data_IF_548262997997
#
_entry.id   IF_548262997997
#
_cell.length_a   1.000
_cell.length_b   1.000
_cell.length_c   1.000
_cell.angle_alpha   90.00
_cell.angle_beta   90.00
_cell.angle_gamma   90.00
#
_symmetry.space_group_name_H-M   'P 1'
#
loop_
_entity.id
_entity.type
_entity.pdbx_description
1 polymer ?
#
# COMPACT_ATOMS: atom_id res chain seq x y z
N UNK A 1 47.11 -0.46 -9.67
CA UNK A 1 46.14 0.82 -10.05
C UNK A 1 44.85 0.54 -9.83
N UNK A 2 44.31 0.70 -8.12
CA UNK A 2 44.29 1.32 -7.05
C UNK A 2 42.70 2.03 -7.28
N UNK A 3 41.82 1.27 -6.84
CA UNK A 3 40.19 1.50 -6.20
C UNK A 3 40.14 3.00 -5.65
N UNK A 4 39.63 3.62 -5.92
CA UNK A 4 39.64 5.09 -5.36
C UNK A 4 38.07 5.51 -4.94
N UNK A 5 37.65 4.86 -3.79
CA UNK A 5 36.00 4.85 -3.36
C UNK A 5 35.82 6.32 -2.51
N UNK A 6 35.58 6.95 -2.02
CA UNK A 6 34.88 7.86 -1.59
C UNK A 6 33.66 7.95 -0.60
N UNK A 7 33.68 7.05 0.35
CA UNK A 7 32.47 7.12 1.54
C UNK A 7 32.29 8.92 2.20
N UNK A 8 31.61 9.44 2.43
CA UNK A 8 31.03 10.63 3.06
C UNK A 8 30.59 10.60 3.85
N UNK A 9 30.29 10.35 5.06
CA UNK A 9 29.23 10.23 5.57
C UNK A 9 29.21 11.48 6.24
N UNK A 10 28.50 11.96 6.56
CA UNK A 10 27.85 13.48 7.66
C UNK A 10 26.78 13.35 8.48
N UNK A 11 27.45 13.05 9.79
CA UNK A 11 26.41 12.94 10.89
C UNK A 11 26.88 14.32 11.54
N UNK A 12 25.31 15.02 11.62
CA UNK A 12 24.65 16.06 12.52
C UNK A 12 23.66 16.98 11.88
N UNK A 13 22.72 17.41 12.82
CA UNK A 13 22.51 17.51 14.35
C UNK A 13 21.11 17.14 14.36
N UNK A 14 20.92 16.31 15.96
CA UNK A 14 20.02 16.61 17.02
C UNK A 14 19.75 17.64 17.02
N UNK A 15 18.61 18.80 17.01
CA UNK A 15 18.43 19.50 17.24
C UNK A 15 17.08 19.59 18.22
N UNK A 16 17.01 19.65 19.82
CA UNK A 16 16.05 19.62 20.60
C UNK A 16 15.20 20.71 20.83
N UNK A 17 13.47 21.04 20.71
CA UNK A 17 13.15 21.98 20.93
C UNK A 17 12.13 21.43 22.22
N UNK A 18 12.52 21.76 23.62
CA UNK A 18 11.59 22.07 24.35
C UNK A 18 11.50 23.64 24.50
N UNK A 19 9.99 23.62 24.35
CA UNK A 19 9.04 24.90 24.47
C UNK A 19 8.41 24.85 25.70
N UNK A 20 8.94 25.26 26.58
CA UNK A 20 8.50 26.05 27.89
C UNK A 20 7.28 26.41 27.70
N UNK A 21 6.19 26.23 28.15
CA UNK A 21 4.74 27.33 28.15
C UNK A 21 4.48 27.43 29.33
N UNK A 22 3.92 28.69 29.68
CA UNK A 22 3.91 28.98 31.04
C UNK A 22 2.59 28.77 31.49
N UNK A 23 2.33 28.65 32.64
CA UNK A 23 1.00 29.01 33.56
C UNK A 23 0.15 29.56 33.19
N UNK A 24 -0.76 30.17 32.67
CA UNK A 24 -1.69 30.69 32.41
C UNK A 24 -3.13 30.62 32.87
N UNK A 25 -3.17 30.71 33.93
CA UNK A 25 -5.41 30.39 34.59
C UNK A 25 -6.04 31.51 34.43
N UNK A 26 -6.73 31.38 33.45
CA UNK A 26 -8.11 31.78 32.58
C UNK A 26 -9.63 31.23 33.13
N UNK A 27 -10.37 31.73 33.20
CA UNK A 27 -11.78 31.53 33.90
C UNK A 27 -12.71 30.85 33.55
N UNK A 28 -13.70 30.51 34.45
CA UNK A 28 -15.15 29.85 34.18
C UNK A 28 -15.41 30.25 32.86
N UNK A 29 -16.01 29.55 31.85
CA UNK A 29 -16.83 29.56 30.71
C UNK A 29 -17.43 28.79 30.83
N UNK A 30 -19.01 29.42 30.43
CA UNK A 30 -19.93 28.43 30.27
C UNK A 30 -19.82 27.58 29.29
N UNK A 31 -20.58 26.21 29.55
CA UNK A 31 -20.72 25.42 29.00
C UNK A 31 -21.94 25.03 27.96
N UNK A 32 -21.73 26.14 27.00
CA UNK A 32 -22.03 25.76 25.17
C UNK A 32 -22.48 24.01 25.20
N UNK A 33 -23.74 23.67 25.48
CA UNK A 33 -24.29 22.33 25.11
C UNK A 33 -24.75 22.29 23.64
N UNK A 34 -23.24 21.91 22.80
CA UNK A 34 -22.93 21.31 21.74
C UNK A 34 -24.09 20.24 21.79
N UNK A 35 -24.81 20.63 21.16
CA UNK A 35 -25.87 19.22 20.56
C UNK A 35 -24.47 18.75 19.43
N UNK A 36 -24.61 17.50 19.49
CA UNK A 36 -24.01 16.80 18.53
C UNK A 36 -24.82 17.24 17.43
N UNK A 37 -24.42 17.58 16.61
CA UNK A 37 -24.92 18.04 14.81
C UNK A 37 -24.33 16.72 13.96
N UNK A 38 -25.14 15.67 14.29
CA UNK A 38 -24.98 14.13 13.50
C UNK A 38 -24.91 14.90 12.01
N UNK A 39 -23.32 15.15 11.62
CA UNK A 39 -23.17 14.94 10.30
C UNK A 39 -23.28 13.92 9.40
N UNK A 40 -24.72 14.15 9.02
CA UNK A 40 -25.30 13.21 7.68
C UNK A 40 -24.11 12.81 6.67
N UNK A 41 -23.70 11.43 6.57
CA UNK A 41 -23.56 10.88 5.18
C UNK A 41 -22.05 11.42 4.56
N UNK A 42 -20.77 11.19 5.36
CA UNK A 42 -19.62 10.90 5.01
C UNK A 42 -20.11 9.64 3.88
N UNK A 43 -20.08 9.54 2.59
CA UNK A 43 -20.31 8.68 1.52
C UNK A 43 -19.36 7.44 1.80
N UNK A 44 -19.93 6.38 2.64
CA UNK A 44 -19.02 5.26 3.00
C UNK A 44 -18.72 4.09 1.27
N UNK A 45 -17.41 4.86 0.78
CA UNK A 45 -17.21 3.83 -0.24
C UNK A 45 -17.17 2.35 -0.26
N UNK A 46 -18.13 1.78 -0.82
CA UNK A 46 -18.64 0.38 -0.51
C UNK A 46 -17.71 -0.57 -1.43
N UNK A 47 -16.99 -1.13 -0.83
CA UNK A 47 -15.47 -1.92 -1.25
C UNK A 47 -16.09 -3.13 -1.57
N UNK A 48 -16.52 -4.08 -2.98
CA UNK A 48 -16.46 -5.35 -3.00
C UNK A 48 -15.07 -5.69 -2.58
N UNK A 49 -14.91 -7.01 -1.82
CA UNK A 49 -13.74 -7.89 -2.26
C UNK A 49 -14.30 -9.29 -2.71
N UNK A 50 -13.93 -9.55 -3.81
CA UNK A 50 -13.62 -11.45 -4.16
C UNK A 50 -11.82 -11.86 -4.08
N UNK A 51 -12.22 -12.85 -3.54
CA UNK A 51 -11.26 -13.89 -3.59
C UNK A 51 -11.11 -14.28 -4.68
N UNK A 52 -9.38 -14.63 -5.32
CA UNK A 52 -9.44 -15.05 -6.84
C UNK A 52 -8.99 -16.39 -6.28
N UNK A 53 -7.94 -16.26 -5.75
CA UNK A 53 -7.05 -18.23 -5.12
C UNK A 53 -6.72 -17.64 -3.56
N UNK A 54 -6.61 -18.80 -2.98
CA UNK A 54 -5.84 -19.02 -1.60
C UNK A 54 -5.19 -19.97 -1.16
N UNK A 55 -4.53 -20.39 -0.09
CA UNK A 55 -3.40 -21.23 0.43
C UNK A 55 -2.48 -21.39 -0.90
N UNK A 56 -1.69 -19.99 -1.23
CA UNK A 56 -0.99 -20.22 -2.60
C UNK A 56 0.42 -20.42 -1.87
N UNK A 57 2.07 -20.42 -2.15
CA UNK A 57 3.22 -20.14 -2.04
C UNK A 57 3.28 -19.75 -3.05
N UNK A 58 3.15 -19.44 -4.31
CA UNK A 58 3.43 -18.33 -5.65
C UNK A 58 2.36 -17.60 -5.67
N UNK A 59 2.43 -16.35 -6.22
CA UNK A 59 0.93 -15.67 -7.20
C UNK A 59 1.75 -15.15 -8.41
N UNK A 60 1.40 -15.02 -9.55
CA UNK A 60 2.18 -14.47 -10.42
C UNK A 60 0.88 -12.77 -11.06
N UNK A 61 0.78 -12.66 -10.93
CA UNK A 61 -0.31 -10.85 -12.22
C UNK A 61 0.97 -10.21 -12.84
N UNK A 62 0.01 -9.54 -14.10
CA UNK A 62 0.36 -8.76 -14.86
C UNK A 62 -0.44 -7.87 -15.19
N UNK A 63 0.13 -6.64 -15.12
CA UNK A 63 -0.88 -5.31 -15.30
C UNK A 63 -1.23 -5.07 -17.40
N UNK A 64 -2.23 -5.34 -17.15
CA UNK A 64 -2.89 -5.31 -18.93
C UNK A 64 -2.89 -4.15 -19.50
N UNK A 65 -3.79 -3.40 -18.40
CA UNK A 65 -3.72 -1.89 -19.26
C UNK A 65 -3.60 -0.70 -18.32
N UNK A 66 -3.37 0.15 -17.84
CA UNK A 66 -3.42 1.97 -16.83
C UNK A 66 -2.00 1.26 -16.09
N UNK A 67 -2.01 1.75 -14.86
CA UNK A 67 -0.82 1.93 -13.88
C UNK A 67 -1.03 1.50 -12.87
N UNK A 68 -0.02 1.22 -12.00
CA UNK A 68 0.16 0.83 -10.49
C UNK A 68 1.06 1.28 -10.03
N UNK A 69 0.86 1.61 -8.26
CA UNK A 69 2.00 1.38 -7.59
C UNK A 69 1.60 0.37 -6.68
N UNK A 70 2.79 -0.59 -6.60
CA UNK A 70 2.62 -1.31 -5.57
C UNK A 70 3.08 -1.01 -3.73
N UNK A 71 2.51 -1.09 -2.95
CA UNK A 71 2.70 -0.50 -1.68
C UNK A 71 3.00 -2.06 -1.12
N UNK A 72 3.92 -1.72 0.36
CA UNK A 72 3.88 -2.52 1.57
C UNK A 72 2.40 -2.33 2.57
N UNK A 73 1.91 -2.91 2.82
CA UNK A 73 0.68 -3.18 3.42
C UNK A 73 0.61 -2.69 4.56
N UNK A 74 1.79 -3.08 5.42
CA UNK A 74 2.46 -3.01 6.63
C UNK A 74 2.78 -1.93 6.91
N UNK A 75 3.00 -1.21 6.31
CA UNK A 75 4.18 0.32 6.44
C UNK A 75 3.40 1.27 5.66
N UNK A 76 2.40 1.22 4.61
CA UNK A 76 1.67 1.82 4.01
C UNK A 76 2.50 3.04 2.76
N UNK A 77 4.17 2.18 2.75
CA UNK A 77 5.04 3.16 1.68
C UNK A 77 5.00 2.27 0.22
N UNK A 78 5.42 3.40 -0.56
CA UNK A 78 4.78 2.77 -1.98
C UNK A 78 6.64 2.40 -2.07
N UNK A 79 6.18 0.72 -2.97
CA UNK A 79 7.53 0.27 -3.21
C UNK A 79 8.33 0.56 -4.72
N UNK A 80 7.24 0.85 -4.91
CA UNK A 80 7.57 0.74 -6.63
C UNK A 80 6.05 1.60 -7.94
N UNK A 81 6.49 1.95 -8.87
CA UNK A 81 5.70 2.10 -9.92
C UNK A 81 5.31 1.15 -10.85
N UNK A 82 4.28 0.21 -11.54
CA UNK A 82 3.56 -0.47 -12.48
C UNK A 82 3.40 0.17 -13.56
N UNK A 83 3.60 -0.50 -14.66
CA UNK A 83 3.07 0.05 -16.47
C UNK A 83 2.50 -1.44 -16.72
N UNK A 84 1.97 -0.98 -17.86
CA UNK A 84 1.58 -1.53 -18.74
C UNK A 84 2.36 -2.96 -19.03
N UNK A 85 2.30 -4.24 -18.89
CA UNK A 85 3.11 -5.00 -19.32
C UNK A 85 3.99 -5.76 -17.99
N UNK A 86 4.22 -4.75 -17.36
CA UNK A 86 5.08 -5.49 -16.49
C UNK A 86 4.25 -7.02 -15.23
N UNK A 87 5.19 -7.78 -15.26
CA UNK A 87 4.73 -9.01 -14.96
C UNK A 87 5.03 -9.15 -13.06
N UNK A 88 4.20 -9.28 -12.00
CA UNK A 88 4.71 -9.41 -10.79
C UNK A 88 4.52 -10.54 -10.56
N UNK A 89 5.47 -10.98 -9.38
CA UNK A 89 5.58 -12.57 -8.77
C UNK A 89 5.84 -12.11 -7.53
N UNK A 90 5.37 -12.88 -6.60
CA UNK A 90 4.94 -13.36 -5.03
C UNK A 90 5.30 -14.59 -4.60
N UNK A 91 6.47 -14.49 -4.29
CA UNK A 91 6.77 -15.85 -3.44
C UNK A 91 6.92 -15.74 -2.10
N UNK A 92 6.26 -16.91 -1.60
CA UNK A 92 6.27 -16.79 -0.03
C UNK A 92 7.72 -17.40 0.72
N UNK A 93 8.17 -16.35 1.81
CA UNK A 93 9.32 -17.08 2.17
C UNK A 93 9.36 -17.01 3.85
N UNK A 94 8.48 -18.08 4.22
CA UNK A 94 8.41 -18.14 5.90
C UNK A 94 6.88 -17.01 6.08
N UNK A 95 6.93 -16.36 6.78
CA UNK A 95 5.84 -15.39 7.14
C UNK A 95 6.03 -13.83 6.30
N UNK A 96 7.14 -14.10 5.48
CA UNK A 96 7.35 -12.92 4.27
C UNK A 96 7.58 -13.45 2.68
N UNK A 97 7.16 -12.35 2.18
CA UNK A 97 6.86 -12.65 0.98
C UNK A 97 8.21 -11.64 0.25
N UNK A 98 8.45 -12.42 -1.00
CA UNK A 98 9.56 -11.92 -2.01
C UNK A 98 8.99 -11.26 -3.20
N UNK A 99 8.76 -10.43 -3.17
CA UNK A 99 8.46 -9.42 -4.67
C UNK A 99 9.35 -9.52 -5.88
N UNK A 100 9.15 -9.87 -7.09
CA UNK A 100 10.04 -9.89 -8.41
C UNK A 100 9.15 -8.92 -9.41
N UNK A 101 9.73 -8.19 -9.94
CA UNK A 101 9.44 -7.21 -11.35
C UNK A 101 9.76 -7.78 -12.44
N UNK A 102 9.71 -7.85 -13.33
CA UNK A 102 9.80 -8.69 -14.83
C UNK A 102 11.10 -9.74 -14.45
N UNK A 103 10.56 -10.71 -13.06
CA UNK A 103 12.06 -11.30 -13.14
C UNK A 103 13.11 -10.73 -12.11
N UNK A 104 12.95 -9.73 -11.43
CA UNK A 104 13.91 -8.78 -10.97
C UNK A 104 13.41 -9.09 -9.53
N UNK A 105 14.41 -9.29 -8.67
CA UNK A 105 13.48 -9.56 -7.35
C UNK A 105 13.66 -7.71 -6.68
N UNK A 106 13.13 -7.46 -6.14
CA UNK A 106 13.37 -5.95 -4.85
C UNK A 106 14.13 -6.38 -3.66
N UNK A 107 14.59 -5.25 -3.16
CA UNK A 107 15.79 -5.67 -2.59
C UNK A 107 15.30 -6.14 -1.09
N UNK A 108 14.12 -5.86 -0.71
CA UNK A 108 13.58 -6.13 0.62
C UNK A 108 12.50 -7.10 0.54
N UNK A 109 12.65 -7.90 1.55
CA UNK A 109 11.34 -8.96 1.98
C UNK A 109 10.12 -8.29 2.61
N UNK A 110 8.74 -8.61 2.38
CA UNK A 110 7.70 -7.80 3.36
C UNK A 110 6.61 -8.71 4.08
N UNK A 111 6.69 -8.15 5.22
CA UNK A 111 5.56 -9.40 6.00
C UNK A 111 4.38 -8.89 5.73
N UNK A 112 3.98 -8.12 5.61
CA UNK A 112 2.58 -7.33 5.37
C UNK A 112 1.77 -7.81 4.16
N UNK A 113 0.35 -7.57 3.84
CA UNK A 113 -0.02 -7.47 3.10
C UNK A 113 0.45 -6.68 1.41
N UNK A 114 0.28 -7.21 0.09
CA UNK A 114 0.86 -6.05 -0.52
C UNK A 114 -0.51 -5.81 -1.29
N UNK A 115 -0.03 -4.34 -1.40
CA UNK A 115 -1.20 -3.65 -2.30
C UNK A 115 -0.71 -3.04 -3.70
N UNK A 116 -1.50 -3.29 -4.45
CA UNK A 116 -1.33 -3.12 -5.87
C UNK A 116 -2.43 -1.93 -6.56
N UNK A 117 -2.48 -0.99 -6.13
CA UNK A 117 -3.71 -0.09 -6.30
C UNK A 117 -2.96 0.66 -7.78
N UNK A 118 -4.43 1.09 -7.97
CA UNK A 118 -4.23 1.84 -9.77
C UNK A 118 -4.05 3.00 -8.90
N UNK A 119 -3.27 3.52 -9.95
CA UNK A 119 -2.13 5.27 -9.69
C UNK A 119 -2.72 6.20 -10.11
N UNK A 120 -3.95 5.97 -11.32
CA UNK A 120 -5.23 7.00 -11.83
C UNK A 120 -6.29 6.14 -12.10
N UNK A 121 -7.14 6.61 -10.93
CA UNK A 121 -8.97 5.67 -10.77
C UNK A 121 -9.56 6.13 -11.52
N UNK A 122 -9.38 6.98 -12.59
CA UNK A 122 -10.01 7.31 -14.05
C UNK A 122 -9.85 7.03 -14.95
N UNK A 123 -8.46 6.04 -14.95
CA UNK A 123 -8.50 5.19 -16.71
C UNK A 123 -8.86 3.92 -16.45
N UNK A 124 -8.83 2.98 -17.13
CA UNK A 124 -9.16 1.84 -17.56
C UNK A 124 -7.54 0.69 -16.96
N UNK A 125 -7.84 0.73 -15.45
CA UNK A 125 -6.72 -0.38 -15.07
C UNK A 125 -7.36 -1.76 -14.98
N UNK A 126 -6.64 -2.74 -15.61
CA UNK A 126 -6.77 -3.64 -15.78
C UNK A 126 -5.44 -4.80 -15.54
N UNK A 127 -5.41 -5.98 -14.34
CA UNK A 127 -4.92 -6.71 -14.21
C UNK A 127 -5.22 -7.93 -14.38
N UNK A 128 -3.93 -8.83 -15.03
CA UNK A 128 -4.81 -10.42 -14.57
C UNK A 128 -3.98 -11.47 -14.26
N UNK A 129 -4.88 -12.42 -13.71
CA UNK A 129 -4.20 -13.56 -12.72
C UNK A 129 -4.97 -14.48 -13.42
N UNK A 130 -3.89 -15.82 -13.55
CA UNK A 130 -4.15 -16.88 -14.44
C UNK A 130 -4.75 -16.62 -15.04
N UNK A 131 -4.66 -15.68 -16.09
CA UNK A 131 -5.08 -15.35 -17.40
C UNK A 131 -6.67 -15.08 -17.84
N UNK A 132 -7.44 -14.34 -16.50
CA UNK A 132 -8.32 -13.67 -16.21
C UNK A 132 -8.03 -12.37 -15.98
N UNK A 133 -8.85 -11.54 -16.48
CA UNK A 133 -8.73 -10.02 -16.20
C UNK A 133 -10.01 -9.44 -15.19
N UNK A 134 -8.91 -9.12 -14.60
CA UNK A 134 -9.94 -8.32 -13.45
C UNK A 134 -9.78 -6.61 -13.00
N UNK A 135 -10.52 -5.67 -12.71
CA UNK A 135 -10.21 -4.22 -13.01
C UNK A 135 -10.20 -3.71 -11.06
N UNK A 136 -9.35 -2.69 -11.21
CA UNK A 136 -9.12 -1.73 -10.15
C UNK A 136 -8.31 -2.42 -9.53
N UNK A 137 -8.13 -2.89 -7.80
CA UNK A 137 -7.56 -3.22 -7.05
C UNK A 137 -7.01 -4.51 -6.85
N UNK A 138 -5.27 -4.45 -6.60
CA UNK A 138 -5.17 -6.64 -6.49
C UNK A 138 -4.55 -6.18 -4.85
N UNK A 139 -5.07 -6.84 -3.80
CA UNK A 139 -4.86 -6.82 -2.15
C UNK A 139 -3.96 -8.60 -2.58
N UNK A 140 -2.76 -8.45 -2.27
CA UNK A 140 -2.20 -9.94 -1.82
C UNK A 140 -2.02 -10.09 0.17
N UNK A 141 -2.94 -11.19 0.55
CA UNK A 141 -2.64 -11.26 1.88
C UNK A 141 -1.74 -12.14 1.95
N UNK A 142 -0.78 -11.66 2.88
CA UNK A 142 0.40 -12.54 3.20
C UNK A 142 0.36 -13.25 4.73
N UNK A 143 0.23 -14.35 5.16
CA UNK A 143 -0.27 -15.31 6.25
C UNK A 143 0.55 -16.14 6.12
N UNK A 144 0.25 -17.40 7.05
CA UNK A 144 1.06 -18.34 6.76
C UNK A 144 0.78 -19.17 5.42
N UNK A 145 -0.36 -18.76 4.49
CA UNK A 145 -0.54 -19.06 2.80
C UNK A 145 -0.50 -17.29 2.55
N UNK A 146 -0.32 -17.28 0.94
CA UNK A 146 -0.71 -16.23 0.39
C UNK A 146 -2.38 -16.44 -0.57
N UNK A 147 -2.80 -15.46 -0.03
CA UNK A 147 -4.02 -15.21 -1.06
C UNK A 147 -4.47 -13.85 -1.70
N UNK A 148 -4.81 -14.18 -2.77
CA UNK A 148 -5.12 -13.05 -4.11
C UNK A 148 -6.44 -13.13 -3.78
N UNK A 149 -6.34 -11.14 -3.96
CA UNK A 149 -8.03 -10.69 -3.63
C UNK A 149 -7.89 -9.45 -4.55
N UNK A 150 -9.12 -8.85 -5.41
CA UNK A 150 -9.51 -8.00 -5.90
C UNK A 150 -10.50 -7.27 -5.62
N UNK A 151 -10.20 -5.82 -5.36
CA UNK A 151 -10.85 -4.98 -4.58
C UNK A 151 -11.22 -4.15 -5.68
N UNK A 152 -12.21 -4.12 -5.32
CA UNK A 152 -12.99 -3.46 -6.72
C UNK A 152 -14.67 -2.26 -5.76
N UNK A 153 -14.59 -1.02 -6.77
CA UNK A 153 -16.02 -0.23 -6.00
C UNK A 153 -17.31 -0.76 -6.35
N UNK A 154 -18.64 -0.83 -5.77
CA UNK A 154 -19.56 -0.99 -6.29
C UNK A 154 -20.06 -0.60 -7.47
N UNK A 155 -19.86 0.70 -7.21
CA UNK A 155 -20.08 1.46 -9.01
C UNK A 155 -19.67 0.89 -10.02
N UNK A 156 -18.90 -0.17 -9.79
CA UNK A 156 -18.10 -0.53 -10.97
C UNK A 156 -18.51 -1.91 -11.86
N UNK A 157 -19.54 -2.40 -10.44
CA UNK A 157 -19.90 -3.56 -11.15
C UNK A 157 -21.12 -3.70 -12.22
#
# INVERSE_FOLDING_TARGET
MAFKTHFNIKLSAFFLWIALIMMGTVPWASEAVNSPSISAGGQQETLIRVGLARNLTAAVTRVDAGSYVLIDGATGLPITGLNKGDTISFNKLGGSVQVSINGTPQPSTFKGPMLMRAADKSALNLFSYQNVRYRDDLTLLVEDFLAVVNVLDVEKY
#
